data_IF_452862601073
#
_entry.id   IF_452862601073
#
_cell.length_a   1.000
_cell.length_b   1.000
_cell.length_c   1.000
_cell.angle_alpha   90.00
_cell.angle_beta   90.00
_cell.angle_gamma   90.00
#
_symmetry.space_group_name_H-M   'P 1'
#
loop_
_entity.id
_entity.type
_entity.pdbx_description
1 polymer ?
#
# COMPACT_ATOMS: atom_id res chain seq x y z
N UNK A 1 -7.47 19.26 43.38
CA UNK A 1 -8.95 18.95 42.46
C UNK A 1 -8.82 18.37 41.20
N UNK A 2 -8.11 17.43 41.21
CA UNK A 2 -6.93 16.65 39.59
C UNK A 2 -8.75 16.35 39.04
N UNK A 3 -9.10 17.43 37.73
CA UNK A 3 -10.28 16.81 36.60
C UNK A 3 -9.26 15.92 35.56
N UNK A 4 -10.23 14.76 35.38
CA UNK A 4 -9.61 14.03 34.50
C UNK A 4 -9.88 14.74 33.25
N UNK A 5 -8.85 14.54 32.65
CA UNK A 5 -9.06 15.34 31.30
C UNK A 5 -8.99 13.67 30.35
N UNK A 6 -9.94 13.90 29.70
CA UNK A 6 -10.38 12.70 28.30
C UNK A 6 -10.22 13.63 27.32
N UNK A 7 -9.45 12.81 25.95
CA UNK A 7 -9.43 13.44 24.95
C UNK A 7 -9.99 12.19 23.85
N UNK A 8 -10.33 12.52 22.66
CA UNK A 8 -11.11 11.42 21.97
C UNK A 8 -10.40 11.90 21.02
N UNK A 9 -9.71 10.41 19.77
CA UNK A 9 -9.13 10.68 18.57
C UNK A 9 -9.78 9.67 17.74
N UNK A 10 -9.79 10.01 16.47
CA UNK A 10 -10.42 9.17 15.49
C UNK A 10 -9.50 8.42 14.62
N UNK A 11 -9.84 7.29 14.36
CA UNK A 11 -8.64 6.34 13.99
C UNK A 11 -8.96 6.23 12.29
N UNK A 12 -8.64 6.29 11.28
CA UNK A 12 -9.30 5.42 10.17
C UNK A 12 -8.75 4.21 10.12
N UNK A 13 -10.21 3.65 9.67
CA UNK A 13 -10.21 1.96 9.87
C UNK A 13 -9.06 1.38 8.79
N UNK A 14 -8.27 1.87 7.78
CA UNK A 14 -7.20 1.71 6.79
C UNK A 14 -5.80 1.71 7.80
N UNK A 15 -6.04 2.46 9.21
CA UNK A 15 -4.60 2.48 10.26
C UNK A 15 -4.97 1.63 10.65
N UNK A 16 -6.05 1.00 11.23
CA UNK A 16 -6.44 0.01 12.02
C UNK A 16 -6.12 -1.31 12.04
N UNK A 17 -6.54 -1.65 10.31
CA UNK A 17 -6.82 -2.79 9.84
C UNK A 17 -5.08 -2.78 9.75
N UNK A 18 -3.80 -1.57 9.67
CA UNK A 18 -2.02 -2.09 9.86
C UNK A 18 -2.04 -2.63 10.97
N UNK A 19 -2.35 -2.32 11.89
CA UNK A 19 -1.97 -2.13 13.61
C UNK A 19 -2.22 -3.42 13.56
N UNK A 20 -3.56 -3.83 13.48
CA UNK A 20 -4.10 -5.05 13.95
C UNK A 20 -3.36 -6.24 13.45
N UNK A 21 -2.99 -6.30 12.33
CA UNK A 21 -2.16 -7.02 11.19
C UNK A 21 -0.50 -7.13 11.50
N UNK A 22 -0.36 -6.20 12.33
CA UNK A 22 1.20 -5.83 12.00
C UNK A 22 1.73 -5.65 10.38
N UNK A 23 0.58 -4.22 9.31
CA UNK A 23 0.97 -4.59 8.17
C UNK A 23 1.71 -3.20 7.60
N UNK A 24 2.75 -3.67 6.98
CA UNK A 24 3.82 -1.98 6.74
C UNK A 24 3.17 -1.93 5.17
N UNK A 25 3.98 -0.78 4.51
CA UNK A 25 4.01 -0.11 3.48
C UNK A 25 3.60 -1.11 2.33
N UNK A 26 5.13 -2.17 2.84
CA UNK A 26 5.51 -3.47 1.70
C UNK A 26 4.53 -4.57 1.21
N UNK A 27 3.92 -4.75 2.37
CA UNK A 27 2.93 -5.79 2.80
C UNK A 27 1.55 -5.49 1.96
N UNK A 28 1.57 -3.68 2.12
CA UNK A 28 -0.13 -3.50 1.32
C UNK A 28 0.59 -3.27 0.15
N UNK A 29 1.65 -2.98 -0.60
CA UNK A 29 1.95 -3.10 -1.89
C UNK A 29 1.91 -4.56 -2.67
N UNK A 30 2.47 -5.64 -1.67
CA UNK A 30 2.76 -7.04 -2.32
C UNK A 30 1.24 -7.68 -2.08
N UNK A 31 0.19 -6.99 -1.30
CA UNK A 31 -1.15 -7.75 -1.84
C UNK A 31 -1.63 -7.05 -3.38
N UNK A 32 -1.22 -6.52 -3.83
CA UNK A 32 -1.54 -6.01 -5.36
C UNK A 32 -0.36 -6.80 -6.27
N UNK A 33 0.60 -7.48 -5.84
CA UNK A 33 1.56 -8.33 -6.49
C UNK A 33 0.45 -8.44 -7.72
N UNK A 34 0.02 -9.33 -8.01
CA UNK A 34 -0.47 -10.07 -9.37
C UNK A 34 -1.05 -9.12 -10.16
N UNK A 35 -1.76 -8.01 -9.43
CA UNK A 35 -2.07 -6.79 -10.52
C UNK A 35 -1.43 -6.11 -11.30
N UNK A 36 -0.49 -5.56 -10.40
CA UNK A 36 1.03 -5.44 -10.70
C UNK A 36 1.62 -5.98 -12.16
N UNK A 37 2.03 -7.13 -11.62
CA UNK A 37 2.53 -8.07 -12.60
C UNK A 37 1.92 -8.06 -13.85
N UNK A 38 0.44 -7.93 -13.72
CA UNK A 38 -0.30 -8.47 -14.79
C UNK A 38 -0.57 -7.07 -16.08
N UNK A 39 -0.65 -5.67 -15.08
CA UNK A 39 -0.87 -4.37 -15.58
C UNK A 39 0.62 -4.28 -16.57
N UNK A 40 1.93 -4.62 -15.50
CA UNK A 40 3.03 -4.38 -16.53
C UNK A 40 3.29 -5.47 -17.85
N UNK A 41 3.04 -6.73 -17.66
CA UNK A 41 3.08 -7.25 -18.96
C UNK A 41 1.97 -7.07 -19.77
N UNK A 42 1.41 -6.70 -19.66
CA UNK A 42 0.26 -5.96 -20.63
C UNK A 42 0.66 -5.05 -21.25
N UNK A 43 1.08 -3.83 -20.59
CA UNK A 43 2.38 -2.61 -20.63
C UNK A 43 3.58 -3.22 -21.61
N UNK A 44 3.94 -4.11 -21.79
CA UNK A 44 5.00 -4.25 -21.98
C UNK A 44 4.84 -5.16 -23.49
N UNK A 45 3.87 -5.50 -23.76
CA UNK A 45 3.37 -5.87 -25.22
C UNK A 45 2.98 -4.74 -25.66
N UNK A 46 2.19 -3.20 -25.23
CA UNK A 46 1.92 -2.57 -25.68
C UNK A 46 2.92 -1.33 -26.17
N UNK A 47 4.07 -1.26 -25.26
CA UNK A 47 5.37 -0.12 -25.41
C UNK A 47 6.51 -0.89 -25.04
N UNK A 48 7.06 -2.16 -25.94
CA UNK A 48 7.84 -2.57 -25.67
C UNK A 48 9.49 -1.46 -25.68
N UNK A 49 9.58 -0.45 -26.08
CA UNK A 49 10.29 0.47 -25.78
C UNK A 49 10.89 1.34 -24.41
N UNK A 50 9.68 0.91 -23.63
CA UNK A 50 9.71 1.26 -22.21
C UNK A 50 10.69 0.41 -21.53
N UNK A 51 10.75 -0.60 -21.45
CA UNK A 51 11.46 -1.85 -20.70
C UNK A 51 12.57 -2.58 -21.77
N UNK A 52 13.40 -1.47 -23.12
CA UNK A 52 14.57 -1.59 -23.37
C UNK A 52 15.67 -1.45 -22.47
N UNK A 53 16.10 -1.29 -21.44
CA UNK A 53 17.11 -1.18 -21.06
C UNK A 53 18.34 -0.94 -21.65
N UNK A 54 18.21 -1.46 -22.51
CA UNK A 54 19.71 -0.60 -23.58
C UNK A 54 20.47 0.88 -23.26
N UNK A 55 20.92 0.92 -22.02
CA UNK A 55 22.34 1.71 -21.96
C UNK A 55 23.12 1.84 -20.54
#
# INVERSE_FOLDING_TARGET
CDGEFSYFFDVKESLLDRIINNLDDVDITLKHKSHIQAFEQKRRSQRPWLFDYSN
#
